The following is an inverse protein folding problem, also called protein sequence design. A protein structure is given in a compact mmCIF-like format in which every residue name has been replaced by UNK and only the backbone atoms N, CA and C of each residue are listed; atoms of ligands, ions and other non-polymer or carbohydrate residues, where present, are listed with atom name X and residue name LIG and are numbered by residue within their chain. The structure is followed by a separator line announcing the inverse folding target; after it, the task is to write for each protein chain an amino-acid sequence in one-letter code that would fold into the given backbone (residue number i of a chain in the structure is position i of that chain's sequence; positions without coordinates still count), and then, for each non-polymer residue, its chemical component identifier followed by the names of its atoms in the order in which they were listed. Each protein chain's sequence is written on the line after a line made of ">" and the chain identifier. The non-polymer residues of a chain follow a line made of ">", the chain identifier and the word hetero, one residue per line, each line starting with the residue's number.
data_IF_489466407492
#
_entry.id   IF_489466407492
#
_cell.length_a   1.000
_cell.length_b   1.000
_cell.length_c   1.000
_cell.angle_alpha   90.00
_cell.angle_beta   90.00
_cell.angle_gamma   90.00
#
_symmetry.space_group_name_H-M   'P 1'
#
loop_
_entity.id
_entity.type
_entity.pdbx_description
1 polymer ?
#
# COMPACT_ATOMS: atom_id res chain seq x y z
N UNK A 1 20.88 15.50 0.86
CA UNK A 1 20.58 14.41 0.46
C UNK A 1 21.55 14.45 -0.74
N UNK A 2 21.05 13.00 -1.57
CA UNK A 2 21.76 12.41 -3.09
C UNK A 2 21.18 13.29 -3.85
N UNK A 3 21.76 13.73 -4.68
CA UNK A 3 21.26 14.66 -5.83
C UNK A 3 21.43 13.47 -7.38
N UNK A 4 20.89 14.05 -9.02
CA UNK A 4 20.71 12.88 -9.70
C UNK A 4 22.04 13.88 -10.53
N UNK A 5 22.82 12.41 -10.87
CA UNK A 5 23.93 12.95 -11.54
C UNK A 5 23.90 12.47 -12.73
N UNK A 6 24.08 13.15 -14.33
CA UNK A 6 23.72 12.93 -15.41
C UNK A 6 24.67 11.66 -15.99
N UNK A 7 25.90 11.92 -15.47
CA UNK A 7 26.71 10.84 -15.49
C UNK A 7 26.38 9.83 -15.35
N UNK A 8 26.11 9.08 -14.46
CA UNK A 8 25.61 7.46 -13.77
C UNK A 8 24.38 7.51 -13.62
N UNK A 9 23.43 8.22 -13.09
CA UNK A 9 22.22 8.04 -12.68
C UNK A 9 21.13 7.55 -13.43
N UNK A 10 20.16 6.69 -13.34
CA UNK A 10 19.62 5.82 -14.45
C UNK A 10 18.08 6.11 -14.11
N UNK A 11 17.33 6.10 -15.25
CA UNK A 11 15.65 6.03 -14.80
C UNK A 11 15.00 4.23 -13.85
N UNK A 12 16.39 3.54 -14.68
CA UNK A 12 16.30 2.07 -13.43
C UNK A 12 16.47 2.48 -11.44
N UNK A 13 17.44 3.40 -11.51
CA UNK A 13 17.30 3.59 -10.31
C UNK A 13 16.52 4.28 -9.93
N UNK A 14 15.91 5.10 -10.21
CA UNK A 14 14.70 6.15 -9.80
C UNK A 14 13.47 4.80 -8.93
N UNK A 15 13.11 4.12 -10.11
CA UNK A 15 12.60 3.11 -9.93
C UNK A 15 12.88 2.29 -8.34
N UNK A 16 14.00 1.73 -8.59
CA UNK A 16 14.76 0.83 -7.37
C UNK A 16 14.75 1.52 -6.25
N UNK A 17 15.29 3.21 -6.52
CA UNK A 17 14.80 3.97 -4.69
C UNK A 17 13.59 4.39 -4.50
N UNK A 18 11.94 4.39 -5.15
CA UNK A 18 10.69 4.61 -4.92
C UNK A 18 10.66 2.93 -3.88
N UNK A 19 10.46 2.11 -4.03
CA UNK A 19 10.94 0.67 -3.87
C UNK A 19 11.19 0.69 -2.34
N UNK A 20 12.70 1.01 -2.89
CA UNK A 20 13.75 1.03 -1.59
C UNK A 20 13.34 1.99 -0.44
N UNK A 21 13.14 3.00 -0.82
CA UNK A 21 12.93 4.26 0.23
C UNK A 21 11.67 5.24 0.14
N UNK A 22 10.93 4.54 -0.43
CA UNK A 22 9.12 5.49 -0.51
C UNK A 22 8.16 4.22 0.17
N UNK A 23 8.41 3.21 -0.43
CA UNK A 23 7.48 2.18 -0.43
C UNK A 23 8.05 0.66 0.35
N UNK A 24 8.10 1.61 1.23
CA UNK A 24 8.48 0.53 3.22
C UNK A 24 7.54 0.42 3.89
N UNK A 25 8.08 -0.58 4.72
CA UNK A 25 6.84 -0.86 5.92
C UNK A 25 6.47 0.14 6.96
N UNK A 26 7.61 0.90 7.27
CA UNK A 26 6.89 2.20 8.30
C UNK A 26 7.38 3.75 8.33
N UNK A 27 6.36 3.66 7.00
CA UNK A 27 6.39 4.83 6.62
C UNK A 27 6.21 6.51 7.27
N UNK A 28 5.70 6.34 8.23
CA UNK A 28 5.40 7.20 8.60
C UNK A 28 7.27 7.74 9.32
N UNK A 29 7.98 6.80 9.54
CA UNK A 29 9.30 7.14 10.24
C UNK A 29 10.40 7.86 8.31
N UNK A 30 9.56 7.95 7.65
CA UNK A 30 10.49 8.41 6.58
C UNK A 30 10.58 9.97 6.49
N UNK A 31 9.76 10.68 7.49
CA UNK A 31 9.37 11.83 7.64
C UNK A 31 10.95 12.55 9.08
N UNK A 32 11.76 13.77 7.97
CA UNK A 32 12.37 13.88 9.06
C UNK A 32 12.29 14.33 10.56
N UNK A 33 13.43 13.72 11.17
CA UNK A 33 13.32 13.57 12.78
C UNK A 33 12.30 12.70 13.48
N UNK A 34 11.67 11.83 12.97
CA UNK A 34 10.38 11.02 13.35
C UNK A 34 11.37 9.80 13.51
N UNK A 35 12.77 9.62 13.10
CA UNK A 35 13.48 8.14 13.07
C UNK A 35 13.90 8.09 14.39
N UNK A 36 14.12 9.38 15.59
CA UNK A 36 14.22 9.43 16.95
C UNK A 36 13.44 8.51 17.32
N UNK A 37 11.75 8.59 17.12
CA UNK A 37 10.87 8.11 18.11
C UNK A 37 10.70 6.16 17.75
N UNK A 38 11.83 5.86 16.75
CA UNK A 38 11.38 4.76 16.13
C UNK A 38 11.47 3.38 17.26
N UNK A 39 12.00 3.63 18.52
CA UNK A 39 12.10 2.69 19.65
C UNK A 39 11.43 3.15 20.66
N UNK A 40 10.53 4.30 20.37
CA UNK A 40 9.64 4.72 21.64
C UNK A 40 8.18 3.75 21.58
N UNK A 41 7.09 3.80 22.70
CA UNK A 41 5.83 2.99 22.41
C UNK A 41 5.07 4.17 21.76
N UNK A 42 4.82 5.38 21.71
CA UNK A 42 4.50 6.27 20.90
C UNK A 42 4.48 6.37 19.55
N UNK A 43 5.65 6.79 19.12
CA UNK A 43 6.01 6.46 17.87
C UNK A 43 5.79 5.26 17.02
N UNK A 44 6.13 3.90 17.99
CA UNK A 44 5.33 2.45 17.01
C UNK A 44 4.01 2.93 17.27
N UNK A 45 2.97 2.94 18.06
CA UNK A 45 1.91 3.78 17.93
C UNK A 45 1.78 4.34 16.76
N UNK A 46 1.67 5.89 16.92
CA UNK A 46 1.35 6.19 15.72
C UNK A 46 2.06 5.95 14.22
N UNK A 47 3.36 5.10 14.23
CA UNK A 47 3.27 4.40 12.80
C UNK A 47 1.96 3.36 12.32
N UNK A 48 2.02 2.59 13.49
CA UNK A 48 0.73 1.68 13.09
C UNK A 48 -0.73 2.32 12.56
N UNK A 49 -1.15 3.47 13.66
CA UNK A 49 -2.24 4.58 13.03
C UNK A 49 -1.91 4.78 11.53
N UNK A 50 -0.76 5.49 11.30
CA UNK A 50 -0.37 5.73 9.83
C UNK A 50 -0.95 4.37 9.14
N UNK A 51 0.01 3.09 9.07
CA UNK A 51 0.17 2.65 8.49
C UNK A 51 -1.74 1.90 8.07
N UNK A 52 -2.88 1.93 8.75
CA UNK A 52 -3.98 1.74 9.20
C UNK A 52 -4.82 2.62 7.95
N UNK A 53 -3.96 4.19 7.78
CA UNK A 53 -4.49 5.12 6.87
C UNK A 53 -4.25 4.77 5.51
N UNK A 54 -3.11 4.27 5.56
CA UNK A 54 -2.50 4.29 4.22
C UNK A 54 -3.29 2.49 3.42
N UNK A 55 -3.01 1.60 4.30
CA UNK A 55 -3.66 0.36 4.17
C UNK A 55 -5.23 0.52 3.89
N UNK A 56 -6.00 1.19 4.24
CA UNK A 56 -7.30 1.44 3.30
C UNK A 56 -7.07 2.34 2.40
N UNK A 57 -6.47 3.26 2.25
CA UNK A 57 -6.09 4.07 0.57
C UNK A 57 -5.54 2.89 -0.51
N UNK A 58 -4.51 2.18 0.39
CA UNK A 58 -4.13 0.98 -0.84
C UNK A 58 -5.10 0.15 -1.46
N UNK A 59 -6.14 -0.42 -0.44
CA UNK A 59 -7.28 -0.85 -0.77
C UNK A 59 -8.54 -0.17 -1.59
N UNK A 60 -8.39 1.10 -1.10
CA UNK A 60 -9.39 1.96 -1.93
C UNK A 60 -9.16 2.66 -3.33
N UNK A 61 -7.61 2.77 -3.66
CA UNK A 61 -6.97 3.53 -4.92
C UNK A 61 -6.26 2.72 -5.44
N UNK A 62 -5.15 1.97 -5.05
CA UNK A 62 -4.69 1.16 -5.82
C UNK A 62 -4.68 0.02 -6.05
N UNK A 63 -6.10 -0.87 -5.33
CA UNK A 63 -6.70 -2.03 -5.72
C UNK A 63 -8.15 -1.76 -6.32
N UNK A 64 -8.98 -1.56 -5.51
CA UNK A 64 -10.27 -1.00 -6.09
C UNK A 64 -10.31 -0.45 -7.09
N UNK A 65 -10.18 0.92 -6.93
CA UNK A 65 -9.63 1.99 -8.34
C UNK A 65 -9.35 1.39 -9.39
N UNK A 66 -7.97 0.91 -9.40
CA UNK A 66 -7.23 -0.21 -10.20
C UNK A 66 -8.52 -1.08 -11.24
N UNK A 67 -8.87 -1.75 -10.41
CA UNK A 67 -9.86 -2.53 -10.73
C UNK A 67 -11.25 -2.35 -11.76
N UNK A 68 -11.66 -1.12 -11.03
CA UNK A 68 -12.91 -0.46 -12.02
C UNK A 68 -12.21 0.47 -12.91
N UNK A 69 -11.08 1.05 -13.21
CA UNK A 69 -11.03 2.26 -13.91
C UNK A 69 -9.34 1.90 -13.85
N UNK A 70 -9.00 0.68 -14.66
CA UNK A 70 -7.48 0.87 -14.56
C UNK A 70 -6.80 2.02 -15.64
N UNK A 71 -5.64 2.14 -15.06
CA UNK A 71 -4.77 3.05 -15.97
C UNK A 71 -4.68 2.88 -17.46
N UNK A 72 -4.60 3.67 -18.53
CA UNK A 72 -4.56 3.49 -20.09
C UNK A 72 -3.22 3.22 -19.76
N UNK A 73 -2.96 1.63 -21.01
CA UNK A 73 -1.82 1.01 -21.15
C UNK A 73 -1.60 -0.17 -20.07
N UNK A 74 -1.91 -0.12 -18.93
CA UNK A 74 -2.10 -0.88 -18.04
C UNK A 74 -3.05 -1.72 -17.52
N UNK A 75 -4.16 -2.02 -18.27
CA UNK A 75 -5.40 -2.40 -18.02
C UNK A 75 -5.31 -3.99 -18.36
N UNK A 76 -4.05 -4.80 -19.26
CA UNK A 76 -3.71 -5.85 -19.10
C UNK A 76 -2.82 -6.52 -17.77
N UNK A 77 -2.17 -5.75 -17.52
CA UNK A 77 -0.91 -5.95 -16.23
C UNK A 77 -1.80 -6.05 -14.85
N UNK A 78 -2.64 -4.84 -15.13
CA UNK A 78 -4.01 -4.89 -13.78
C UNK A 78 -4.54 -6.58 -13.70
N UNK A 79 -5.22 -6.49 -14.89
CA UNK A 79 -6.21 -7.87 -14.86
C UNK A 79 -5.02 -8.86 -14.33
N UNK A 80 -3.90 -9.63 -15.00
CA UNK A 80 -3.39 -10.63 -15.16
C UNK A 80 -2.82 -10.91 -13.13
N UNK A 81 -2.18 -9.27 -13.07
CA UNK A 81 -1.43 -9.44 -11.52
C UNK A 81 -3.19 -9.59 -10.72
N UNK A 82 -3.58 -9.32 -10.59
CA UNK A 82 -5.02 -9.34 -9.55
C UNK A 82 -5.61 -10.99 -9.76
N UNK A 83 -5.68 -11.67 -11.10
CA UNK A 83 -6.12 -12.82 -11.47
C UNK A 83 -5.32 -13.52 -10.41
N UNK A 84 -3.77 -13.35 -10.84
CA UNK A 84 -2.93 -14.70 -10.33
C UNK A 84 -2.82 -14.98 -8.81
N UNK A 85 -2.96 -13.33 -8.41
CA UNK A 85 -2.42 -13.32 -6.74
C UNK A 85 -3.71 -12.92 -5.93
N UNK A 86 -5.07 -13.03 -6.93
CA UNK A 86 -6.51 -12.52 -5.90
C UNK A 86 -6.57 -13.57 -4.30
N UNK A 87 -6.28 -14.56 -4.51
CA UNK A 87 -6.30 -15.00 -3.16
C UNK A 87 -5.28 -14.05 -1.81
N UNK A 88 -4.15 -14.42 -2.28
CA UNK A 88 -2.72 -13.17 -1.33
C UNK A 88 -3.69 -11.79 -0.75
N UNK A 89 -4.13 -11.09 -2.33
CA UNK A 89 -4.45 -9.76 -1.92
C UNK A 89 -5.62 -9.99 -0.94
N UNK A 90 -6.68 -10.78 -0.87
CA UNK A 90 -7.48 -11.02 0.13
C UNK A 90 -7.28 -11.50 1.23
N UNK A 91 -6.49 -12.25 1.22
CA UNK A 91 -5.92 -12.57 2.94
C UNK A 91 -4.92 -11.29 3.65
N UNK A 92 -4.62 -10.48 2.51
CA UNK A 92 -3.60 -9.71 3.36
C UNK A 92 -4.56 -8.53 3.75
N UNK A 93 -5.53 -8.15 2.47
CA UNK A 93 -6.40 -7.17 2.62
C UNK A 93 -7.47 -7.87 4.01
N UNK A 94 -7.70 -9.15 4.24
CA UNK A 94 -8.48 -9.15 5.74
C UNK A 94 -7.85 -9.25 6.73
N UNK A 95 -6.35 -9.78 7.07
CA UNK A 95 -5.40 -9.53 8.05
C UNK A 95 -5.28 -7.94 8.41
N UNK A 96 -5.14 -7.16 7.55
CA UNK A 96 -5.12 -5.68 7.99
C UNK A 96 -6.34 -4.92 8.42
N UNK A 97 -7.30 -5.57 7.84
CA UNK A 97 -8.93 -5.54 8.91
C UNK A 97 -8.59 -5.59 10.28
N UNK A 98 -7.61 -7.12 10.41
CA UNK A 98 -8.32 -7.54 12.01
C UNK A 98 -7.28 -6.86 12.62
N UNK A 99 -6.02 -6.12 11.85
CA UNK A 99 -4.82 -5.72 12.69
C UNK A 99 -4.72 -4.45 12.74
N UNK A 100 -5.85 -3.06 12.48
CA UNK A 100 -6.47 -2.71 12.50
C UNK A 100 -6.30 -1.69 14.00
N UNK A 101 -6.16 -0.73 14.12
CA UNK A 101 -5.64 -0.39 16.06
C UNK A 101 -7.50 0.17 16.01
N UNK A 102 -7.53 1.07 15.19
CA UNK A 102 -8.92 1.55 15.78
C UNK A 102 -10.16 0.83 15.38
N UNK A 103 -11.26 1.03 16.22
CA UNK A 103 -12.68 0.33 15.65
C UNK A 103 -13.17 0.78 13.72
N UNK A 104 -12.85 2.26 14.01
CA UNK A 104 -13.34 2.76 12.82
C UNK A 104 -12.76 2.32 11.59
N UNK A 105 -10.94 2.28 11.55
CA UNK A 105 -10.29 1.79 10.15
C UNK A 105 -10.62 0.61 10.32
N UNK A 106 -10.89 -0.34 11.66
CA UNK A 106 -11.39 -1.74 11.00
C UNK A 106 -12.61 -2.07 10.60
N UNK A 107 -13.98 -1.27 10.69
CA UNK A 107 -14.90 -1.35 9.61
C UNK A 107 -15.09 -0.73 8.56
N UNK A 108 -14.03 0.46 8.46
CA UNK A 108 -13.83 0.37 6.96
C UNK A 108 -12.81 -0.50 5.59
N UNK A 109 -12.11 -0.94 6.62
CA UNK A 109 -11.09 -2.18 5.76
C UNK A 109 -12.01 -2.99 6.01
N UNK A 110 -12.54 -3.73 6.30
CA UNK A 110 -13.61 -4.91 6.08
C UNK A 110 -14.47 -4.48 4.80
N UNK A 111 -15.30 -3.23 5.37
CA UNK A 111 -16.11 -3.04 4.16
C UNK A 111 -15.49 -2.92 2.50
N UNK A 112 -14.41 -2.38 2.63
CA UNK A 112 -13.62 -1.70 1.04
C UNK A 112 -12.96 -3.58 1.34
N UNK A 113 -12.41 -4.39 1.87
CA UNK A 113 -11.90 -5.87 1.52
C UNK A 113 -13.26 -6.96 1.06
N UNK A 114 -14.46 -6.66 1.56
CA UNK A 114 -15.90 -7.06 1.29
C UNK A 114 -16.13 -6.42 -0.79
N UNK A 115 -15.95 -5.61 -0.62
CA UNK A 115 -16.07 -5.07 -2.33
C UNK A 115 -15.00 -5.35 -2.80
N UNK A 116 -13.63 -5.56 -2.92
CA UNK A 116 -12.60 -5.80 -2.97
C UNK A 116 -13.08 -7.45 -3.57
N UNK A 117 -13.20 -8.11 -2.46
CA UNK A 117 -13.44 -9.82 -2.69
C UNK A 117 -15.18 -9.86 -3.75
N UNK A 118 -15.62 -9.04 -4.29
CA UNK A 118 -16.34 -8.90 -5.78
C UNK A 118 -15.76 -8.55 -6.73
N UNK A 119 -15.03 -7.67 -6.65
CA UNK A 119 -14.42 -7.01 -7.67
C UNK A 119 -13.81 -7.92 -8.40
N UNK A 120 -12.95 -8.93 -7.88
CA UNK A 120 -12.19 -9.83 -7.83
C UNK A 120 -12.93 -11.21 -8.04
N UNK A 121 -13.85 -11.45 -7.85
CA UNK A 121 -15.08 -12.60 -8.09
C UNK A 121 -14.81 -12.58 -9.80
N UNK A 122 -15.34 -11.31 -10.30
CA UNK A 122 -16.32 -10.79 -11.92
C UNK A 122 -14.57 -10.79 -12.23
N UNK A 123 -13.35 -11.50 -11.99
CA UNK A 123 -11.77 -11.87 -12.64
C UNK A 123 -12.24 -13.48 -13.22
N UNK A 124 -12.78 -13.49 -14.67
CA UNK A 124 -12.60 -14.63 -14.79
C UNK A 124 -11.39 -15.28 -15.48
#
# INVERSE_FOLDING_TARGET
>A
GESWNPSSSTFLQVLVSIQSLILVDQPYFNEPGYELQRSSAEGRRRSREYNDSIRLNTVRYAMLEHLRHPPPGFEQVVRAHFTELKSAVLEESRRWAREALSSDARRELHALTDQLEEELSRLT
#
